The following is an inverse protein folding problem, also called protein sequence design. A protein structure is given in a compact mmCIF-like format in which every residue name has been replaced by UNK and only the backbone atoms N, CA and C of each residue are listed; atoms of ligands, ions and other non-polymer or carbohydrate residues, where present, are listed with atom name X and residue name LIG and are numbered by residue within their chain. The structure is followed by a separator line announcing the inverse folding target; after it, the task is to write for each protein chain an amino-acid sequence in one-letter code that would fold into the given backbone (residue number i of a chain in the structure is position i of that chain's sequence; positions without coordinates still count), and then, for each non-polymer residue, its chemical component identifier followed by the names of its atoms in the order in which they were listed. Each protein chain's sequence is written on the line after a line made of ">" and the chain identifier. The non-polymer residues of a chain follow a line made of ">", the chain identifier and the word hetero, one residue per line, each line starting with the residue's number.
data_IF_195314181444
#
_entry.id   IF_195314181444
#
_cell.length_a   1.000
_cell.length_b   1.000
_cell.length_c   1.000
_cell.angle_alpha   90.00
_cell.angle_beta   90.00
_cell.angle_gamma   90.00
#
_symmetry.space_group_name_H-M   'P 1'
#
loop_
_entity.id
_entity.type
_entity.pdbx_description
1 polymer ?
#
# COMPACT_ATOMS: atom_id res chain seq x y z
N UNK A 1 12.84 4.75 -10.94
CA UNK A 1 11.93 5.06 -9.20
C UNK A 1 10.59 4.56 -9.64
N UNK A 2 9.84 3.52 -8.85
CA UNK A 2 8.90 3.73 -9.79
C UNK A 2 7.57 3.72 -8.13
N UNK A 3 6.68 4.56 -8.46
CA UNK A 3 5.38 4.87 -7.62
C UNK A 3 4.66 4.32 -8.40
N UNK A 4 3.63 2.93 -7.53
CA UNK A 4 2.22 2.29 -7.81
C UNK A 4 1.50 3.22 -7.16
N UNK A 5 0.22 3.70 -7.20
CA UNK A 5 -0.99 4.30 -7.10
C UNK A 5 -2.22 3.37 -7.01
N UNK A 6 -2.26 2.49 -6.01
CA UNK A 6 -3.97 1.47 -6.53
C UNK A 6 -4.81 2.30 -6.14
N UNK A 7 -5.67 2.56 -7.07
CA UNK A 7 -6.38 4.04 -6.52
C UNK A 7 -8.29 2.93 -6.80
N UNK A 8 -9.33 3.79 -6.08
CA UNK A 8 -10.38 2.44 -5.81
C UNK A 8 -11.24 3.43 -7.03
N UNK A 9 -11.44 2.25 -7.73
CA UNK A 9 -12.27 2.73 -9.06
C UNK A 9 -13.05 3.51 -9.33
N UNK A 10 -14.31 3.95 -7.68
CA UNK A 10 -15.16 4.70 -7.89
C UNK A 10 -14.89 6.14 -7.62
N UNK A 11 -13.65 6.23 -7.51
CA UNK A 11 -12.70 7.35 -7.06
C UNK A 11 -12.63 8.63 -8.68
N UNK A 12 -12.89 9.45 -8.78
CA UNK A 12 -12.17 10.65 -9.74
C UNK A 12 -10.77 10.32 -9.80
N UNK A 13 -10.03 10.51 -10.88
CA UNK A 13 -8.76 10.85 -10.72
C UNK A 13 -8.30 12.14 -11.05
N UNK A 14 -9.54 12.99 -11.77
CA UNK A 14 -9.27 14.06 -12.25
C UNK A 14 -8.37 15.04 -11.19
N UNK A 15 -8.71 15.22 -10.10
CA UNK A 15 -8.14 16.10 -9.03
C UNK A 15 -6.56 15.52 -8.85
N UNK A 16 -6.60 14.43 -8.76
CA UNK A 16 -5.09 14.36 -8.34
C UNK A 16 -4.50 14.34 -9.62
N UNK A 17 -4.80 14.02 -11.24
CA UNK A 17 -4.30 14.41 -12.26
C UNK A 17 -3.50 15.52 -12.54
N UNK A 18 -4.61 16.59 -12.39
CA UNK A 18 -4.25 18.00 -12.22
C UNK A 18 -3.34 18.49 -11.34
N UNK A 19 -3.80 18.14 -9.75
CA UNK A 19 -2.39 18.07 -8.72
C UNK A 19 -1.10 18.01 -9.48
N UNK A 20 -0.75 16.65 -9.96
CA UNK A 20 0.40 16.17 -10.23
C UNK A 20 1.38 17.06 -11.20
N UNK A 21 0.29 17.06 -12.60
CA UNK A 21 0.57 18.21 -13.76
C UNK A 21 1.19 19.59 -13.18
N UNK A 22 0.27 20.37 -12.50
CA UNK A 22 0.55 21.54 -11.55
C UNK A 22 1.84 21.37 -10.77
N UNK A 23 2.19 20.48 -10.30
CA UNK A 23 3.43 19.89 -9.23
C UNK A 23 4.36 19.47 -10.24
N UNK A 24 4.33 19.73 -11.65
CA UNK A 24 5.83 19.52 -12.80
C UNK A 24 5.35 18.14 -12.49
N UNK A 25 4.71 17.03 -12.74
CA UNK A 25 4.51 15.67 -13.02
C UNK A 25 4.43 15.71 -14.47
N UNK A 26 5.07 15.32 -15.51
CA UNK A 26 4.70 15.30 -17.04
C UNK A 26 3.77 13.53 -17.35
N UNK A 27 2.64 14.10 -17.39
CA UNK A 27 1.74 13.25 -18.05
C UNK A 27 2.51 12.36 -19.40
N UNK A 28 2.16 10.96 -19.44
CA UNK A 28 3.06 10.32 -20.36
C UNK A 28 1.99 9.36 -21.10
N UNK A 29 2.04 9.35 -22.69
CA UNK A 29 1.21 8.94 -23.38
C UNK A 29 0.94 7.38 -23.14
N UNK A 30 2.55 6.63 -23.12
CA UNK A 30 2.27 5.29 -22.90
C UNK A 30 2.89 4.90 -22.07
N UNK A 31 2.95 3.19 -21.21
CA UNK A 31 3.69 3.11 -20.11
C UNK A 31 4.91 2.82 -21.19
N UNK A 32 5.76 2.85 -19.75
CA UNK A 32 7.62 2.79 -20.25
C UNK A 32 7.60 1.17 -20.39
N UNK A 33 8.32 0.57 -21.52
CA UNK A 33 8.68 -0.86 -21.34
C UNK A 33 9.31 -1.34 -20.20
N UNK A 34 9.86 -1.08 -19.27
CA UNK A 34 10.70 -1.57 -18.07
C UNK A 34 9.44 -1.25 -16.53
N UNK A 35 8.47 -1.26 -17.19
CA UNK A 35 7.41 -0.44 -15.87
C UNK A 35 6.50 -2.24 -14.93
N UNK A 36 6.82 -1.77 -14.07
CA UNK A 36 7.01 -3.24 -12.94
C UNK A 36 5.51 -3.98 -13.31
N UNK A 37 4.36 -3.38 -13.47
CA UNK A 37 3.32 -3.90 -13.70
C UNK A 37 2.61 -3.85 -15.35
N UNK A 38 1.65 -4.35 -15.98
CA UNK A 38 1.28 -3.91 -17.16
C UNK A 38 -0.28 -3.55 -16.89
N UNK A 39 -0.46 -2.77 -17.12
CA UNK A 39 -2.11 -1.96 -16.62
C UNK A 39 -2.17 -0.57 -18.53
N UNK A 40 -2.88 -1.49 -18.98
CA UNK A 40 -2.35 -0.47 -20.54
C UNK A 40 -3.40 0.85 -20.11
N UNK A 41 -4.69 0.74 -19.22
CA UNK A 41 -5.64 2.05 -18.70
C UNK A 41 -4.49 2.82 -18.18
N UNK A 42 -3.21 2.97 -17.03
CA UNK A 42 -2.85 2.86 -16.06
C UNK A 42 -2.55 4.77 -16.60
N UNK A 43 -2.84 5.90 -15.94
CA UNK A 43 -2.31 6.64 -15.77
C UNK A 43 -0.80 7.53 -15.43
N UNK A 44 0.12 7.72 -16.19
CA UNK A 44 1.98 7.27 -16.20
C UNK A 44 1.97 8.79 -15.90
N UNK A 45 2.25 8.95 -15.32
CA UNK A 45 3.07 10.34 -15.41
C UNK A 45 4.94 10.13 -14.71
N UNK A 46 5.35 11.20 -15.01
CA UNK A 46 6.80 11.48 -14.86
C UNK A 46 7.53 12.77 -14.34
N UNK A 47 8.51 12.55 -13.53
CA UNK A 47 9.48 13.69 -13.11
C UNK A 47 10.98 13.48 -12.95
N UNK A 48 11.65 13.65 -13.24
CA UNK A 48 13.45 13.54 -13.28
C UNK A 48 13.36 12.18 -13.57
N UNK A 49 13.70 11.28 -12.66
CA UNK A 49 14.13 9.56 -12.44
C UNK A 49 12.71 9.02 -11.97
N UNK A 50 11.54 9.35 -11.42
CA UNK A 50 11.08 8.80 -11.37
C UNK A 50 9.51 8.70 -12.11
N UNK A 51 8.66 7.43 -12.37
CA UNK A 51 7.41 7.23 -12.59
C UNK A 51 6.57 6.64 -11.94
N UNK A 52 5.74 7.62 -11.43
CA UNK A 52 4.31 7.54 -11.00
C UNK A 52 3.06 6.52 -12.27
N UNK A 53 2.39 5.73 -11.74
CA UNK A 53 1.65 4.81 -12.06
C UNK A 53 0.23 4.80 -11.45
N UNK A 54 -0.81 5.46 -11.77
CA UNK A 54 -1.90 5.43 -10.74
C UNK A 54 -2.89 4.33 -11.71
N UNK A 55 -3.72 3.46 -11.27
CA UNK A 55 -4.45 2.01 -12.01
C UNK A 55 -5.33 2.14 -10.67
N UNK A 56 -6.67 1.94 -11.28
CA UNK A 56 -8.08 1.68 -10.38
C UNK A 56 -8.15 -0.19 -11.04
N UNK A 57 -7.36 -1.02 -11.72
CA UNK A 57 -7.55 -2.21 -11.89
C UNK A 57 -6.58 -3.17 -11.80
N UNK A 58 -5.31 -2.68 -11.29
CA UNK A 58 -4.41 -3.54 -10.89
C UNK A 58 -3.66 -3.49 -9.53
N UNK A 59 -4.91 -3.62 -8.44
CA UNK A 59 -4.36 -3.51 -7.36
C UNK A 59 -3.74 -4.36 -6.85
N UNK A 60 -3.98 -5.52 -7.08
CA UNK A 60 -2.76 -6.86 -6.61
C UNK A 60 -2.08 -7.02 -7.21
N UNK A 61 -1.30 -6.86 -8.13
CA UNK A 61 -0.19 -6.68 -9.03
C UNK A 61 0.36 -5.34 -8.32
N UNK A 62 0.12 -4.20 -7.63
CA UNK A 62 0.77 -3.10 -6.79
C UNK A 62 1.25 -3.30 -5.73
N UNK A 63 0.31 -3.91 -5.10
CA UNK A 63 0.74 -5.24 -3.57
C UNK A 63 1.81 -5.52 -3.67
N UNK A 64 1.64 -6.92 -4.92
CA UNK A 64 3.15 -8.01 -4.67
C UNK A 64 4.07 -7.06 -5.67
N UNK A 65 4.33 -6.07 -6.66
CA UNK A 65 5.42 -5.32 -6.69
C UNK A 65 6.03 -4.51 -6.19
N UNK A 66 5.46 -3.68 -5.49
CA UNK A 66 5.96 -2.54 -4.09
C UNK A 66 6.32 -3.69 -3.19
N UNK A 67 7.84 -2.54 -3.27
CA UNK A 67 9.10 -3.29 -2.19
C UNK A 67 8.13 -2.37 -0.35
N UNK A 68 7.56 -1.47 -0.45
CA UNK A 68 7.30 -1.13 0.60
C UNK A 68 6.11 -0.23 -0.15
N UNK A 69 4.68 0.26 1.16
CA UNK A 69 3.73 1.02 1.25
C UNK A 69 4.04 2.65 2.08
N UNK A 70 3.00 3.51 1.28
CA UNK A 70 3.21 5.04 2.41
C UNK A 70 1.28 4.64 2.21
N UNK A 71 0.81 4.32 3.42
CA UNK A 71 -0.63 3.94 3.70
C UNK A 71 -1.48 4.49 4.52
N UNK A 72 -2.54 4.66 5.03
CA UNK A 72 -3.36 4.79 5.80
C UNK A 72 -3.48 3.09 6.81
N UNK A 73 -4.64 3.21 7.50
CA UNK A 73 -5.30 2.02 7.67
C UNK A 73 -6.56 1.52 7.09
N UNK A 74 -6.36 0.36 7.16
CA UNK A 74 -7.85 -0.11 6.05
C UNK A 74 -6.85 -1.70 5.48
N UNK A 75 -8.00 -2.46 5.08
CA UNK A 75 -7.61 -3.83 4.72
C UNK A 75 -6.66 -3.64 3.75
N UNK A 76 -6.68 -2.55 2.71
CA UNK A 76 -5.06 -2.63 1.36
C UNK A 76 -3.54 -2.89 2.29
N UNK A 77 -3.16 -1.92 3.50
CA UNK A 77 -2.59 -2.16 4.78
C UNK A 77 -2.27 -3.11 5.29
N UNK A 78 -3.24 -3.41 5.71
CA UNK A 78 -3.61 -4.92 6.03
C UNK A 78 -2.45 -6.45 5.28
N UNK A 79 -3.61 -6.30 3.98
CA UNK A 79 -3.06 -7.27 3.03
C UNK A 79 -1.57 -7.08 2.79
N UNK A 80 -1.14 -5.66 2.61
CA UNK A 80 0.20 -5.10 2.38
C UNK A 80 1.33 -6.01 3.30
N UNK A 81 0.48 -5.66 5.01
CA UNK A 81 1.30 -5.88 6.00
C UNK A 81 1.45 -7.66 6.02
N UNK A 82 0.60 -8.46 5.64
CA UNK A 82 0.32 -9.64 5.19
C UNK A 82 1.57 -10.46 4.52
N UNK A 83 1.60 -9.76 3.29
CA UNK A 83 2.50 -10.03 2.11
C UNK A 83 4.03 -9.90 3.26
N UNK A 84 3.86 -9.67 4.32
CA UNK A 84 5.86 -9.31 5.06
C UNK A 84 6.26 -8.05 4.42
N UNK A 85 5.62 -7.36 4.41
CA UNK A 85 5.92 -5.68 3.30
C UNK A 85 5.87 -4.60 4.53
N UNK A 86 6.75 -3.74 4.37
CA UNK A 86 6.90 -2.54 5.50
C UNK A 86 6.10 -1.91 5.09
N UNK A 87 4.98 -0.87 6.02
CA UNK A 87 3.85 0.01 5.13
C UNK A 87 4.47 0.97 6.47
N UNK A 88 4.35 2.26 5.68
CA UNK A 88 4.85 3.34 6.16
C UNK A 88 3.32 4.42 6.63
N UNK A 89 2.77 4.63 8.07
CA UNK A 89 1.93 5.57 7.96
C UNK A 89 1.76 6.90 8.50
N UNK A 90 1.01 7.72 8.21
CA UNK A 90 1.28 8.95 8.60
C UNK A 90 0.09 9.62 9.40
N UNK A 91 -0.44 10.21 10.22
CA UNK A 91 -1.51 10.57 11.29
C UNK A 91 -2.35 11.58 9.92
N UNK A 92 -3.30 11.66 9.57
CA UNK A 92 -4.30 12.53 9.12
C UNK A 92 -4.46 13.98 10.06
N UNK A 93 -4.81 14.86 9.44
CA UNK A 93 -5.31 15.80 9.94
C UNK A 93 -6.74 16.01 10.49
N UNK A 94 -7.97 15.62 9.46
CA UNK A 94 -9.37 14.73 9.44
C UNK A 94 -9.19 13.58 10.66
N UNK A 95 -10.89 13.66 11.01
CA UNK A 95 -11.60 13.04 11.89
C UNK A 95 -11.34 11.57 12.03
N UNK A 96 -10.94 11.49 10.17
CA UNK A 96 -10.86 9.59 9.91
C UNK A 96 -9.92 8.62 10.23
N UNK A 97 -8.62 9.41 10.19
CA UNK A 97 -7.33 9.13 10.88
C UNK A 97 -6.61 9.77 11.88
N UNK A 98 -7.19 9.62 12.90
CA UNK A 98 -6.41 10.51 14.03
C UNK A 98 -4.68 9.85 14.52
N UNK A 99 -3.59 10.42 15.56
CA UNK A 99 -2.57 10.41 15.91
C UNK A 99 -3.16 8.74 16.64
N UNK A 100 -4.39 9.16 17.60
CA UNK A 100 -4.15 8.01 18.58
C UNK A 100 -4.85 6.95 17.58
N UNK A 101 -5.37 6.85 16.70
CA UNK A 101 -6.13 5.55 15.53
C UNK A 101 -4.82 5.18 15.04
N UNK A 102 -3.59 6.41 14.42
CA UNK A 102 -2.81 5.47 13.49
C UNK A 102 -1.60 5.27 14.89
N UNK A 103 -1.20 5.26 15.62
CA UNK A 103 -0.66 4.59 17.31
C UNK A 103 -1.07 3.90 17.58
N UNK A 104 -2.98 3.29 17.78
CA UNK A 104 -3.54 2.09 17.99
C UNK A 104 -3.30 1.39 16.62
N UNK A 105 -3.30 1.54 15.23
CA UNK A 105 -3.08 0.34 14.10
C UNK A 105 -1.57 0.29 13.94
N UNK A 106 -0.98 0.87 14.30
CA UNK A 106 0.66 0.68 14.19
C UNK A 106 0.90 -0.50 15.24
N UNK A 107 0.61 -0.29 16.49
CA UNK A 107 0.54 -1.17 17.65
C UNK A 107 -0.36 -2.84 17.48
N UNK A 108 -1.16 -2.67 16.65
CA UNK A 108 -1.51 -3.96 16.06
C UNK A 108 -1.01 -4.49 14.91
N UNK A 109 -0.18 -3.89 14.13
CA UNK A 109 0.25 -4.86 13.05
C UNK A 109 1.70 -4.34 13.53
N UNK A 110 2.31 -4.07 14.45
CA UNK A 110 3.33 -4.03 14.97
C UNK A 110 4.57 -3.67 14.54
N UNK A 111 5.81 -4.24 14.42
CA UNK A 111 6.98 -3.50 13.60
C UNK A 111 6.47 -3.38 12.21
N UNK A 112 5.98 -3.89 11.87
CA UNK A 112 5.30 -3.80 9.71
C UNK A 112 5.27 -2.72 9.97
N UNK A 113 4.16 -2.10 10.84
CA UNK A 113 3.67 -0.19 10.59
C UNK A 113 4.24 0.37 10.66
N UNK A 114 5.34 1.31 9.89
CA UNK A 114 5.72 2.54 10.76
C UNK A 114 4.79 3.76 10.64
N UNK A 115 4.53 4.50 12.14
CA UNK A 115 4.25 5.48 11.95
C UNK A 115 5.42 6.46 11.98
N UNK A 116 5.20 7.66 10.89
CA UNK A 116 5.78 8.66 11.00
C UNK A 116 4.76 9.88 11.34
N UNK A 117 5.82 10.75 12.11
CA UNK A 117 4.98 12.61 12.69
C UNK A 117 4.44 13.05 11.26
N UNK A 118 5.12 13.23 10.44
CA UNK A 118 5.03 13.90 9.25
C UNK A 118 5.27 13.76 8.22
N UNK A 119 4.83 13.94 7.35
CA UNK A 119 4.58 13.41 5.41
C UNK A 119 6.54 13.65 5.11
N UNK A 120 6.99 14.62 5.42
CA UNK A 120 8.71 14.90 5.10
C UNK A 120 9.21 13.99 5.72
N UNK A 121 9.31 13.24 7.01
CA UNK A 121 10.11 12.08 7.97
C UNK A 121 9.88 10.59 6.61
N UNK A 122 9.13 10.59 5.91
CA UNK A 122 8.52 9.41 4.96
C UNK A 122 10.45 9.47 3.98
N UNK A 123 10.43 10.27 3.70
CA UNK A 123 11.72 10.58 2.84
C UNK A 123 13.31 9.92 3.54
N UNK A 124 13.37 10.48 4.89
CA UNK A 124 14.44 10.20 5.78
C UNK A 124 14.02 7.97 5.86
N UNK A 125 13.13 7.75 6.51
CA UNK A 125 12.97 6.50 6.90
C UNK A 125 12.70 5.39 5.58
N UNK A 126 12.70 5.30 4.13
CA UNK A 126 12.44 4.79 3.63
C UNK A 126 13.97 4.05 2.94
N UNK A 127 14.94 5.59 3.06
CA UNK A 127 16.61 4.78 2.81
C UNK A 127 17.13 3.99 4.36
N UNK A 128 16.23 4.09 5.41
CA UNK A 128 17.00 3.49 6.50
C UNK A 128 16.25 1.86 6.61
N UNK A 129 14.78 2.12 5.81
CA UNK A 129 14.26 0.25 5.82
C UNK A 129 14.96 -0.35 5.15
N UNK A 130 15.26 0.33 3.54
CA UNK A 130 15.68 -0.60 2.49
C UNK A 130 17.25 -0.79 2.85
N UNK A 131 17.89 -0.07 3.33
CA UNK A 131 19.12 -0.68 3.43
C UNK A 131 19.61 -1.30 4.97
N UNK A 132 18.33 -1.78 5.94
CA UNK A 132 18.82 -3.03 6.90
C UNK A 132 17.88 -4.33 6.71
N UNK A 133 18.39 -4.99 5.99
CA UNK A 133 17.98 -6.36 5.98
C UNK A 133 17.37 -7.22 6.81
N UNK A 134 18.01 -7.13 8.00
CA UNK A 134 17.63 -7.77 9.39
C UNK A 134 15.81 -7.16 9.83
N UNK A 135 15.98 -5.69 9.53
CA UNK A 135 15.25 -4.78 10.27
C UNK A 135 13.42 -5.44 9.15
N UNK A 136 14.24 -5.36 7.69
CA UNK A 136 13.25 -6.10 6.72
C UNK A 136 12.42 -7.61 7.14
N UNK A 137 13.59 -8.55 7.17
CA UNK A 137 13.25 -10.04 8.13
C UNK A 137 12.59 -9.85 9.28
N UNK A 138 12.76 -9.12 9.86
CA UNK A 138 11.51 -8.74 10.77
C UNK A 138 10.43 -8.35 11.06
N UNK A 139 10.23 -7.68 10.15
CA UNK A 139 8.66 -7.05 9.76
C UNK A 139 8.33 -8.37 9.05
N UNK A 140 9.05 -8.78 7.97
CA UNK A 140 8.53 -10.41 7.18
C UNK A 140 7.86 -11.21 7.99
N UNK A 141 8.19 -11.45 9.09
CA UNK A 141 8.05 -12.53 10.11
C UNK A 141 6.84 -12.06 10.93
N UNK A 142 7.36 -10.75 11.13
CA UNK A 142 5.87 -10.18 12.19
C UNK A 142 4.93 -9.74 11.63
N UNK A 143 4.92 -9.58 10.40
CA UNK A 143 3.46 -9.37 9.26
C UNK A 143 2.86 -11.02 8.88
N UNK A 144 3.42 -11.68 8.71
CA UNK A 144 3.17 -13.08 8.62
C UNK A 144 2.42 -13.78 9.82
N UNK A 145 3.12 -13.50 11.38
CA UNK A 145 2.43 -14.01 12.31
C UNK A 145 0.79 -13.36 13.09
N UNK A 146 1.09 -11.55 12.34
CA UNK A 146 -0.06 -11.11 13.05
C UNK A 146 -1.21 -11.41 12.07
N UNK A 147 -1.19 -11.49 10.69
CA UNK A 147 -2.36 -11.71 9.58
C UNK A 147 -2.84 -13.12 9.25
N UNK A 148 -1.63 -13.93 9.94
CA UNK A 148 -2.10 -15.36 9.31
C UNK A 148 -2.09 -16.11 7.92
N UNK A 149 -1.95 -17.01 7.90
CA UNK A 149 -2.03 -17.39 6.57
C UNK A 149 -3.03 -17.24 5.90
N UNK A 150 -2.77 -17.09 4.43
CA UNK A 150 -4.40 -16.80 3.08
C UNK A 150 -5.06 -17.95 3.45
N UNK A 151 -6.73 -17.49 2.97
CA UNK A 151 -7.82 -18.28 2.62
C UNK A 151 -8.93 -18.31 3.69
N UNK A 152 -8.82 -17.18 4.85
CA UNK A 152 -9.68 -17.17 5.98
C UNK A 152 -11.30 -16.74 5.03
N UNK A 153 -11.50 -16.42 4.17
CA UNK A 153 -12.61 -16.43 3.63
C UNK A 153 -13.25 -17.66 3.07
N UNK A 154 -12.75 -18.80 2.61
CA UNK A 154 -12.69 -19.99 2.44
C UNK A 154 -12.74 -21.11 3.40
N UNK A 155 -12.11 -21.07 4.56
CA UNK A 155 -12.47 -21.41 5.92
C UNK A 155 -13.66 -21.14 6.41
N UNK A 156 -13.77 -19.83 6.32
CA UNK A 156 -15.64 -19.18 6.94
C UNK A 156 -16.50 -19.91 6.22
N UNK A 157 -16.31 -19.60 4.74
CA UNK A 157 -17.48 -20.49 4.02
C UNK A 157 -17.47 -21.71 4.16
N UNK A 158 -16.47 -22.69 4.38
CA UNK A 158 -16.69 -23.91 5.06
C UNK A 158 -17.33 -24.24 6.28
N UNK A 159 -16.83 -23.69 6.79
CA UNK A 159 -17.82 -23.58 8.28
C UNK A 159 -19.09 -23.18 8.48
N UNK A 160 -19.31 -22.22 7.71
CA UNK A 160 -20.90 -21.58 7.51
C UNK A 160 -21.82 -22.88 6.71
N UNK A 161 -21.11 -23.41 5.58
CA UNK A 161 -21.46 -24.96 5.39
C UNK A 161 -21.94 -26.37 6.18
N UNK A 162 -21.01 -26.57 6.60
CA UNK A 162 -20.84 -27.61 7.66
C UNK A 162 -21.91 -27.40 8.69
N UNK A 163 -22.16 -25.80 9.18
CA UNK A 163 -23.01 -25.78 10.49
C UNK A 163 -24.39 -25.15 10.38
N UNK A 164 -24.77 -24.50 8.56
CA UNK A 164 -26.14 -24.47 8.14
C UNK A 164 -26.87 -25.52 6.91
N UNK A 165 -25.56 -25.97 6.41
CA UNK A 165 -26.60 -26.66 5.37
C UNK A 165 -25.80 -28.25 5.67
N UNK A 166 -25.14 -28.96 6.49
CA UNK A 166 -25.27 -30.24 6.86
C UNK A 166 -26.73 -30.74 8.17
N UNK A 167 -27.54 -30.47 7.74
CA UNK A 167 -28.85 -31.19 8.33
C UNK A 167 -29.51 -32.25 7.13
#
# INVERSE_FOLDING_TARGET
>A
MYFLGAVAPALDLAPLCDYLTATGWASQPSLPVSTPIFEPNAFVFTQKNATLLLTQQAYHDCLLMADLAIAMAGTATEQFVGLGKPAITIPGKGPQFTPAFAEAQARLLGSSLILVEQPADVASVIPSLLHDPNRLQHIAENGRRRMGESGAAARIAHLLEQQLLAA
#
